data_IF_011290082563
#
_entry.id   IF_011290082563
#
_cell.length_a   1.000
_cell.length_b   1.000
_cell.length_c   1.000
_cell.angle_alpha   90.00
_cell.angle_beta   90.00
_cell.angle_gamma   90.00
#
_symmetry.space_group_name_H-M   'P 1'
#
loop_
_entity.id
_entity.type
_entity.pdbx_description
1 polymer ?
#
# COMPACT_ATOMS: atom_id res chain seq x y z
N UNK A 1 -20.38 -13.84 11.63
CA UNK A 1 -20.54 -13.38 13.18
C UNK A 1 -19.11 -13.87 13.26
N UNK A 2 -18.33 -14.83 13.07
CA UNK A 2 -16.90 -15.01 13.10
C UNK A 2 -15.56 -13.46 12.76
N UNK A 3 -16.16 -13.00 12.09
CA UNK A 3 -14.95 -11.97 11.47
C UNK A 3 -15.05 -10.52 12.73
N UNK A 4 -15.90 -9.92 13.62
CA UNK A 4 -16.54 -9.91 14.22
C UNK A 4 -15.59 -9.92 15.60
N UNK A 5 -15.80 -11.07 15.98
CA UNK A 5 -15.67 -11.84 17.30
C UNK A 5 -14.15 -11.85 17.54
N UNK A 6 -13.17 -12.20 16.18
CA UNK A 6 -11.40 -11.85 16.06
C UNK A 6 -11.17 -10.97 15.63
N UNK A 7 -11.43 -9.80 16.02
CA UNK A 7 -11.32 -8.59 15.84
C UNK A 7 -11.51 -8.24 17.66
N UNK A 8 -10.09 -8.21 17.65
CA UNK A 8 -9.96 -7.18 19.35
C UNK A 8 -10.63 -5.60 19.23
N UNK A 9 -11.53 -5.14 19.66
CA UNK A 9 -12.62 -4.52 19.38
C UNK A 9 -11.82 -2.85 18.71
N UNK A 10 -10.53 -2.50 19.27
CA UNK A 10 -9.68 -1.51 18.50
C UNK A 10 -8.69 -1.75 19.25
N UNK A 11 -7.47 -1.51 18.13
CA UNK A 11 -6.16 -1.61 17.62
C UNK A 11 -5.52 -0.39 17.88
N UNK A 12 -4.44 -0.78 18.72
CA UNK A 12 -4.01 0.72 18.96
C UNK A 12 -3.75 1.62 17.34
N UNK A 13 -3.37 1.14 16.30
CA UNK A 13 -3.60 1.10 15.34
C UNK A 13 -4.44 2.32 14.76
N UNK A 14 -5.69 2.06 14.70
CA UNK A 14 -6.97 2.59 14.36
C UNK A 14 -6.58 4.11 15.02
N UNK A 15 -6.36 4.34 15.66
CA UNK A 15 -6.02 6.16 15.48
C UNK A 15 -5.45 7.03 14.94
N UNK A 16 -4.72 6.47 14.05
CA UNK A 16 -3.80 6.81 12.34
C UNK A 16 -5.35 6.55 11.52
N UNK A 17 -6.11 5.84 11.64
CA UNK A 17 -7.06 5.68 10.90
C UNK A 17 -8.43 6.51 11.23
N UNK A 18 -8.64 6.54 12.06
CA UNK A 18 -9.49 7.90 12.29
C UNK A 18 -8.78 8.88 11.88
N UNK A 19 -7.53 9.63 12.13
CA UNK A 19 -6.58 10.93 12.06
C UNK A 19 -7.16 10.77 10.55
N UNK A 20 -7.03 9.79 9.45
CA UNK A 20 -6.85 9.75 8.27
C UNK A 20 -8.27 10.00 7.82
N UNK A 21 -9.63 9.84 8.22
CA UNK A 21 -11.01 9.81 8.18
C UNK A 21 -11.36 11.31 8.51
N UNK A 22 -10.51 11.43 9.58
CA UNK A 22 -10.65 13.17 9.62
C UNK A 22 -9.99 14.16 9.01
N UNK A 23 -9.15 13.76 8.23
CA UNK A 23 -8.48 14.45 7.29
C UNK A 23 -9.01 14.43 5.70
N UNK A 24 -10.25 13.97 5.72
CA UNK A 24 -10.86 13.78 4.21
C UNK A 24 -11.80 15.33 4.05
N UNK A 25 -12.45 15.49 5.35
CA UNK A 25 -13.02 16.81 5.25
C UNK A 25 -11.97 18.08 5.62
N UNK A 26 -11.33 17.39 6.05
CA UNK A 26 -10.17 18.77 6.75
C UNK A 26 -9.53 19.25 5.25
N UNK A 27 -9.07 18.30 4.35
CA UNK A 27 -8.72 18.30 3.06
C UNK A 27 -9.26 18.41 2.05
N UNK A 28 -11.29 18.58 2.29
CA UNK A 28 -11.80 19.45 1.18
C UNK A 28 -11.62 20.91 1.30
N UNK A 29 -11.58 21.08 2.97
CA UNK A 29 -12.02 22.24 3.44
C UNK A 29 -10.77 23.35 3.18
N UNK A 30 -9.13 23.13 3.08
CA UNK A 30 -7.49 23.15 2.86
C UNK A 30 -7.90 22.92 1.23
N UNK A 31 -8.28 22.49 0.53
CA UNK A 31 -7.24 21.73 -0.55
C UNK A 31 -8.32 21.39 -1.90
N UNK A 32 -9.77 21.76 -1.22
CA UNK A 32 -10.42 21.69 -2.52
C UNK A 32 -10.79 19.88 -2.77
N UNK A 33 -12.15 19.68 -3.55
CA UNK A 33 -12.11 18.82 -4.08
C UNK A 33 -11.14 17.16 -4.43
N UNK A 34 -10.40 17.64 -5.37
CA UNK A 34 -9.53 16.46 -5.22
C UNK A 34 -8.87 16.18 -4.50
N UNK A 35 -8.58 16.89 -3.32
CA UNK A 35 -7.29 16.56 -2.53
C UNK A 35 -8.47 16.17 -1.12
N UNK A 36 -10.00 16.31 -1.16
CA UNK A 36 -10.61 14.96 -0.37
C UNK A 36 -10.86 13.98 -0.90
N UNK A 37 -10.94 14.08 -2.22
CA UNK A 37 -10.93 12.59 -3.44
C UNK A 37 -9.73 11.31 -3.01
N UNK A 38 -8.54 12.54 -3.24
CA UNK A 38 -6.99 11.17 -2.88
C UNK A 38 -6.99 10.72 -1.51
N UNK A 39 -7.66 12.10 -0.31
CA UNK A 39 -7.64 11.39 1.18
C UNK A 39 -8.63 10.68 1.35
N UNK A 40 -10.29 10.47 0.91
CA UNK A 40 -10.65 9.55 0.90
C UNK A 40 -10.12 8.16 -0.30
N UNK A 41 -9.48 7.96 -0.79
CA UNK A 41 -9.04 6.83 -1.84
C UNK A 41 -7.71 6.42 -0.45
N UNK A 42 -6.87 6.94 0.39
CA UNK A 42 -5.81 7.15 1.33
C UNK A 42 -6.65 6.54 2.45
N UNK A 43 -7.97 6.92 2.76
CA UNK A 43 -9.02 5.79 4.26
C UNK A 43 -9.06 4.89 3.15
N UNK A 44 -9.58 4.54 2.28
CA UNK A 44 -10.06 3.35 1.56
C UNK A 44 -8.53 2.25 1.68
N UNK A 45 -7.67 2.82 1.29
CA UNK A 45 -6.27 1.93 1.61
C UNK A 45 -6.12 1.45 2.70
N UNK A 46 -5.96 2.84 3.73
CA UNK A 46 -6.03 2.07 5.05
C UNK A 46 -6.87 0.52 5.39
N UNK A 47 -8.28 1.43 4.92
CA UNK A 47 -9.38 0.38 5.45
C UNK A 47 -8.90 -1.05 5.06
N UNK A 48 -8.35 -1.01 3.56
CA UNK A 48 -8.07 -2.50 2.87
C UNK A 48 -6.92 -3.18 4.05
N UNK A 49 -5.72 -2.52 4.35
CA UNK A 49 -4.83 -3.25 5.45
C UNK A 49 -5.56 -3.56 6.60
N UNK A 50 -7.06 -3.04 7.21
CA UNK A 50 -7.47 -3.48 8.47
C UNK A 50 -7.88 -4.92 8.09
N UNK A 51 -8.67 -4.85 6.75
CA UNK A 51 -9.32 -5.95 6.59
C UNK A 51 -8.50 -7.56 5.91
N UNK A 52 -7.10 -6.86 5.78
CA UNK A 52 -6.32 -8.11 5.16
C UNK A 52 -5.88 -8.29 6.18
N UNK A 53 -5.76 -7.86 7.28
CA UNK A 53 -4.79 -8.16 9.01
C UNK A 53 -3.73 -8.01 8.71
N UNK A 54 -3.26 -7.17 8.43
CA UNK A 54 -1.78 -6.84 8.08
C UNK A 54 -1.06 -6.84 9.54
N UNK A 55 0.32 -7.10 9.56
CA UNK A 55 1.07 -6.76 10.93
C UNK A 55 0.65 -5.70 11.44
N UNK A 56 0.95 -5.38 12.72
CA UNK A 56 1.17 -4.47 13.53
C UNK A 56 2.27 -3.47 12.65
N UNK A 57 2.94 -3.47 12.26
CA UNK A 57 4.58 -2.45 11.79
C UNK A 57 3.57 -2.79 10.60
N UNK A 58 3.53 -3.50 9.43
CA UNK A 58 2.82 -3.25 8.18
C UNK A 58 1.36 -2.48 8.55
N UNK A 59 0.93 -2.60 8.97
CA UNK A 59 -0.72 -1.48 9.33
C UNK A 59 0.04 -0.15 9.64
N UNK A 60 0.91 0.06 10.75
CA UNK A 60 1.27 1.17 10.91
C UNK A 60 2.12 2.10 9.62
N UNK A 61 2.95 1.23 9.07
CA UNK A 61 3.80 1.79 8.01
C UNK A 61 2.91 2.36 7.06
N UNK A 62 2.06 1.42 6.68
CA UNK A 62 1.20 1.33 5.53
C UNK A 62 0.43 2.96 5.76
N UNK A 63 -0.74 2.80 6.72
CA UNK A 63 -1.46 3.98 7.39
C UNK A 63 -0.58 5.12 6.88
N UNK A 64 0.70 5.14 7.77
CA UNK A 64 1.81 6.60 7.40
C UNK A 64 2.18 6.97 6.07
N UNK A 65 2.56 5.66 5.21
CA UNK A 65 2.86 5.62 3.76
C UNK A 65 1.55 6.66 3.02
N UNK A 66 0.28 5.84 2.97
CA UNK A 66 -1.18 6.37 2.40
C UNK A 66 -1.50 7.79 2.60
N UNK A 67 -1.70 7.79 4.31
CA UNK A 67 -2.61 8.80 4.84
C UNK A 67 -1.58 10.15 4.32
N UNK A 68 0.03 9.92 4.69
CA UNK A 68 1.14 11.28 4.40
C UNK A 68 1.16 11.46 3.27
N UNK A 69 1.27 10.60 2.17
CA UNK A 69 1.27 10.99 0.72
C UNK A 69 -0.15 11.79 0.56
N UNK A 70 -1.40 11.19 0.58
CA UNK A 70 -2.48 12.26 0.72
C UNK A 70 -2.49 13.63 1.35
N UNK A 71 -1.59 13.87 2.20
CA UNK A 71 -1.28 15.02 2.99
C UNK A 71 -0.69 15.68 2.05
N UNK A 72 0.39 15.54 1.58
CA UNK A 72 2.07 15.43 0.54
C UNK A 72 1.00 16.34 -0.60
N UNK A 73 0.38 15.60 -1.48
CA UNK A 73 -0.58 16.29 -2.55
C UNK A 73 -1.67 17.45 -1.86
N UNK A 74 -2.54 17.09 -0.73
CA UNK A 74 -2.90 18.33 -0.59
C UNK A 74 -2.56 19.37 -0.35
N UNK A 75 -1.42 19.19 0.59
CA UNK A 75 -0.61 20.60 0.54
C UNK A 75 -0.15 21.46 -0.76
N UNK A 76 0.48 20.48 -1.39
CA UNK A 76 1.60 20.75 -3.03
C UNK A 76 2.85 20.52 -2.46
N UNK A 77 3.48 19.52 -1.36
CA UNK A 77 4.47 19.62 -1.08
C UNK A 77 5.24 18.99 -2.19
N UNK A 78 5.05 18.11 -2.97
CA UNK A 78 5.31 17.27 -4.01
C UNK A 78 6.18 18.80 -4.91
N UNK A 79 5.73 19.34 -5.58
CA UNK A 79 6.20 20.75 -5.97
C UNK A 79 6.94 21.72 -5.48
N UNK A 80 7.74 21.23 -3.97
CA UNK A 80 8.30 22.44 -3.27
C UNK A 80 9.55 21.45 -2.72
N UNK A 81 9.26 19.55 -2.41
CA UNK A 81 10.08 19.17 -2.28
C UNK A 81 10.51 18.52 -2.89
N UNK A 82 12.06 18.72 -3.80
CA UNK A 82 12.19 17.53 -4.92
C UNK A 82 12.45 16.31 -4.52
N UNK A 83 11.94 14.95 -5.81
CA UNK A 83 11.82 13.57 -5.30
C UNK A 83 10.75 13.17 -4.21
N UNK A 84 10.01 14.12 -3.89
CA UNK A 84 9.17 13.53 -2.53
C UNK A 84 8.24 12.81 -3.30
N UNK A 85 7.93 13.13 -4.66
CA UNK A 85 6.66 12.39 -5.27
C UNK A 85 6.83 11.05 -5.15
N UNK A 86 8.10 11.07 -6.19
CA UNK A 86 8.90 9.86 -6.74
C UNK A 86 9.21 8.64 -5.12
N UNK A 87 9.42 9.16 -3.68
CA UNK A 87 9.61 8.64 -3.06
C UNK A 87 8.09 7.83 -2.20
N UNK A 88 7.35 9.32 -2.27
CA UNK A 88 6.07 8.63 -2.03
C UNK A 88 5.13 7.51 -3.31
N UNK A 89 5.13 7.37 -4.27
CA UNK A 89 5.21 6.24 -4.66
C UNK A 89 6.12 4.64 -4.85
N UNK A 90 7.47 5.23 -4.72
CA UNK A 90 8.14 4.04 -4.36
C UNK A 90 7.80 3.54 -2.69
N UNK A 91 7.27 4.14 -1.71
CA UNK A 91 6.85 3.79 -0.73
C UNK A 91 5.06 3.11 -0.95
N UNK A 92 4.33 3.87 -1.34
CA UNK A 92 3.08 3.53 -1.42
C UNK A 92 3.04 1.68 -2.53
N UNK A 93 4.12 2.07 -3.50
CA UNK A 93 4.03 0.54 -4.37
C UNK A 93 4.56 -0.13 -3.15
N UNK A 94 5.64 -0.61 -2.32
CA UNK A 94 5.88 -0.93 -1.52
C UNK A 94 4.24 -1.99 -0.06
N UNK A 95 4.06 -0.59 0.17
CA UNK A 95 2.83 -0.70 1.08
C UNK A 95 1.81 -2.01 0.39
N UNK A 96 1.47 -1.33 -1.45
CA UNK A 96 0.47 -2.23 -2.07
C UNK A 96 0.55 -3.01 -2.10
N UNK A 97 1.85 -3.41 -2.48
CA UNK A 97 2.74 -5.06 -2.86
C UNK A 97 2.11 -5.92 -1.35
N UNK A 98 2.55 -5.23 -0.42
CA UNK A 98 1.94 -6.38 0.96
C UNK A 98 0.74 -6.46 1.11
N UNK A 99 0.03 -5.37 0.73
CA UNK A 99 -1.96 -5.35 0.51
C UNK A 99 -2.31 -6.67 -0.35
N UNK A 100 -1.67 -6.57 -1.64
CA UNK A 100 -1.86 -7.04 -2.59
C UNK A 100 -1.57 -8.45 -2.24
N UNK A 101 -0.86 -8.77 -2.71
CA UNK A 101 0.26 -10.09 -2.39
C UNK A 101 -0.84 -10.97 -1.07
N UNK A 102 -1.11 -10.58 0.10
CA UNK A 102 -2.21 -10.86 1.13
C UNK A 102 -3.60 -11.22 0.49
N UNK A 103 -3.71 -9.83 -0.69
CA UNK A 103 -5.29 -10.48 -0.61
C UNK A 103 -5.36 -11.40 -2.25
N UNK A 104 -4.53 -11.63 -2.69
CA UNK A 104 -4.73 -12.71 -3.94
C UNK A 104 -3.92 -14.25 -2.67
N UNK A 105 -3.20 -13.92 -2.19
CA UNK A 105 -3.32 -15.34 -1.48
C UNK A 105 -4.28 -15.86 -0.82
N UNK A 106 -5.20 -15.13 -0.27
CA UNK A 106 -6.01 -15.25 0.33
C UNK A 106 -7.26 -15.59 -0.27
N UNK A 107 -7.74 -14.74 -1.04
CA UNK A 107 -8.37 -15.84 -2.26
C UNK A 107 -7.77 -16.53 -3.01
N UNK A 108 -6.74 -17.02 -3.10
CA UNK A 108 -6.52 -18.46 -3.49
C UNK A 108 -5.87 -17.62 -5.53
N UNK A 109 -6.05 -16.89 -5.14
CA UNK A 109 -5.45 -16.23 -7.29
C UNK A 109 -4.27 -16.45 -7.27
N UNK A 110 -3.49 -16.99 -6.53
CA UNK A 110 -2.05 -16.73 -6.33
C UNK A 110 -1.81 -18.54 -5.93
N UNK A 111 -0.49 -19.64 -6.28
CA UNK A 111 -0.26 -20.05 -5.52
C UNK A 111 0.86 -19.98 -3.97
N UNK A 112 -0.05 -20.78 -3.04
CA UNK A 112 0.64 -21.09 -1.93
C UNK A 112 1.99 -21.59 -2.02
N UNK A 113 1.91 -22.84 -2.71
CA UNK A 113 3.21 -23.63 -3.14
C UNK A 113 4.31 -22.96 -3.11
N UNK A 114 5.55 -23.56 -2.67
CA UNK A 114 6.83 -23.22 -2.52
C UNK A 114 7.24 -23.02 -4.26
N UNK A 115 7.01 -23.53 -5.03
CA UNK A 115 7.12 -23.18 -6.31
C UNK A 115 6.55 -21.73 -7.51
N UNK A 116 5.48 -21.49 -6.34
CA UNK A 116 4.90 -20.29 -6.77
C UNK A 116 5.40 -18.65 -6.63
N UNK A 117 6.58 -18.78 -6.47
CA UNK A 117 7.33 -17.45 -6.25
C UNK A 117 7.72 -16.64 -7.55
N UNK A 118 8.19 -17.20 -8.76
CA UNK A 118 8.15 -16.41 -9.87
C UNK A 118 6.29 -15.73 -10.23
N UNK A 119 5.51 -16.77 -10.43
CA UNK A 119 4.17 -16.62 -10.12
C UNK A 119 3.69 -15.41 -9.45
N UNK A 120 4.03 -15.16 -8.01
CA UNK A 120 4.13 -14.49 -7.05
C UNK A 120 4.55 -12.92 -7.45
N UNK A 121 5.85 -12.94 -7.80
CA UNK A 121 6.73 -11.58 -7.73
C UNK A 121 5.31 -11.08 -9.27
N UNK A 122 5.41 -11.52 -10.30
CA UNK A 122 5.09 -11.44 -11.43
C UNK A 122 3.75 -10.79 -11.44
N UNK A 123 3.02 -11.77 -10.75
CA UNK A 123 1.73 -10.89 -10.50
C UNK A 123 1.42 -9.75 -9.91
N UNK A 124 1.57 -9.63 -8.64
CA UNK A 124 1.65 -8.58 -7.47
C UNK A 124 2.74 -7.58 -7.79
N UNK A 125 3.64 -7.33 -8.73
CA UNK A 125 4.17 -6.53 -9.83
C UNK A 125 3.47 -6.13 -10.35
N UNK A 126 2.77 -6.51 -11.20
CA UNK A 126 2.26 -6.06 -12.10
C UNK A 126 0.73 -5.69 -11.75
N UNK A 127 0.24 -6.39 -10.81
CA UNK A 127 -0.89 -5.51 -9.82
C UNK A 127 -0.75 -4.15 -9.40
N UNK A 128 0.50 -3.77 -8.51
CA UNK A 128 0.96 -2.32 -7.84
C UNK A 128 0.96 -1.36 -9.33
N UNK A 129 1.42 -1.88 -10.45
CA UNK A 129 1.81 -1.19 -11.85
C UNK A 129 0.26 -0.68 -12.34
N UNK A 130 -0.62 -1.94 -11.82
CA UNK A 130 -2.08 -1.10 -12.74
C UNK A 130 -2.93 -0.17 -11.64
N UNK A 131 -2.07 -0.62 -10.44
CA UNK A 131 -2.82 0.40 -9.16
C UNK A 131 -2.19 1.90 -9.06
N UNK A 132 -1.56 1.73 -9.82
CA UNK A 132 -0.45 3.12 -10.25
C UNK A 132 -1.26 3.51 -11.41
N UNK A 133 -1.30 3.01 -12.35
CA UNK A 133 -1.79 3.86 -13.82
C UNK A 133 -3.34 3.89 -13.32
N UNK A 134 -3.94 3.16 -12.35
CA UNK A 134 -5.32 3.85 -12.01
C UNK A 134 -5.29 5.49 -11.43
N UNK A 135 -4.05 5.60 -10.53
CA UNK A 135 -3.67 6.58 -10.00
C UNK A 135 -3.08 7.51 -10.71
N UNK A 136 -2.19 7.70 -12.01
CA UNK A 136 -1.86 8.12 -12.94
C UNK A 136 -3.17 8.91 -13.62
N UNK A 137 -4.56 7.85 -14.07
CA UNK A 137 -5.23 8.25 -14.78
C UNK A 137 -5.87 8.99 -13.77
N UNK A 138 -6.22 8.86 -12.51
CA UNK A 138 -7.27 9.99 -11.89
C UNK A 138 -6.74 10.91 -11.86
N UNK A 139 -5.08 10.75 -11.74
CA UNK A 139 -4.71 12.49 -11.62
C UNK A 139 -4.92 13.09 -13.22
N UNK A 140 -4.83 12.56 -14.36
CA UNK A 140 -5.15 13.05 -15.66
C UNK A 140 -6.75 13.56 -15.50
N UNK A 141 -7.63 12.48 -15.04
CA UNK A 141 -9.25 12.85 -14.78
C UNK A 141 -9.50 14.21 -14.24
N UNK A 142 -9.02 14.28 -12.84
CA UNK A 142 -8.58 15.28 -12.18
C UNK A 142 -8.38 16.68 -13.16
N UNK A 143 -7.09 16.75 -13.69
CA UNK A 143 -7.01 17.68 -14.97
C UNK A 143 -7.07 18.38 -15.38
N UNK A 144 -8.05 17.50 -16.40
CA UNK A 144 -8.70 17.63 -17.69
C UNK A 144 -10.22 18.05 -17.13
N UNK A 145 -10.63 17.32 -16.23
CA UNK A 145 -12.46 17.69 -15.76
C UNK A 145 -12.52 18.69 -14.57
N UNK A 146 -11.61 19.07 -13.88
CA UNK A 146 -11.98 19.47 -12.93
C UNK A 146 -10.98 20.79 -12.75
N UNK A 147 -9.61 20.76 -12.35
CA UNK A 147 -9.18 22.03 -12.06
C UNK A 147 -7.56 21.74 -13.14
N UNK A 148 -6.59 22.36 -13.57
CA UNK A 148 -5.47 22.25 -14.33
C UNK A 148 -3.89 22.32 -13.33
N UNK A 149 -4.86 22.78 -11.92
CA UNK A 149 -3.68 23.55 -11.04
C UNK A 149 -2.93 21.60 -10.90
N UNK A 150 -3.53 20.44 -10.91
CA UNK A 150 -3.35 19.12 -10.81
C UNK A 150 -2.28 18.65 -11.76
N UNK A 151 -1.21 17.96 -10.76
CA UNK A 151 0.42 18.54 -11.65
C UNK A 151 -0.24 16.77 -12.55
N UNK A 152 0.21 17.32 -14.10
CA UNK A 152 0.65 15.93 -14.62
C UNK A 152 1.57 15.86 -15.54
N UNK A 153 1.78 15.46 -16.11
CA UNK A 153 3.43 15.24 -17.57
C UNK A 153 3.45 13.89 -17.50
N UNK A 154 4.39 13.38 -19.17
CA UNK A 154 4.56 12.30 -19.38
C UNK A 154 5.78 12.33 -18.87
N UNK A 155 6.95 12.60 -18.39
CA UNK A 155 7.98 12.13 -16.90
C UNK A 155 7.21 12.02 -16.02
N UNK A 156 6.78 12.53 -15.01
CA UNK A 156 6.20 12.58 -13.96
C UNK A 156 5.39 10.69 -14.19
N UNK A 157 4.62 10.71 -14.69
CA UNK A 157 3.79 9.79 -14.54
C UNK A 157 4.44 8.69 -15.03
N UNK A 158 5.67 8.66 -15.92
CA UNK A 158 5.99 7.77 -16.37
C UNK A 158 7.12 6.70 -14.99
N UNK A 159 7.80 8.29 -14.50
CA UNK A 159 9.14 7.82 -13.47
C UNK A 159 8.09 7.39 -12.09
N UNK A 160 6.54 7.67 -11.95
CA UNK A 160 5.72 7.74 -11.16
C UNK A 160 5.71 5.93 -10.90
N UNK A 161 4.99 5.63 -12.28
CA UNK A 161 4.40 4.34 -12.33
C UNK A 161 5.80 3.47 -12.31
N UNK A 162 7.09 3.85 -12.80
CA UNK A 162 7.92 2.43 -12.45
C UNK A 162 8.42 2.76 -11.06
N UNK A 163 8.19 3.99 -9.83
CA UNK A 163 9.04 3.65 -9.11
C UNK A 163 7.74 2.69 -7.96
N UNK A 164 6.29 2.89 -8.57
CA UNK A 164 5.43 1.54 -8.40
C UNK A 164 5.83 0.45 -8.63
N UNK A 165 6.16 0.41 -9.56
CA UNK A 165 6.73 -1.21 -9.74
C UNK A 165 7.94 -1.75 -9.45
N UNK A 166 8.66 -0.38 -9.32
CA UNK A 166 10.16 -0.77 -8.04
C UNK A 166 10.32 -1.05 -6.60
N UNK A 167 8.93 -0.39 -6.21
CA UNK A 167 8.38 -0.85 -5.01
C UNK A 167 7.90 -1.96 -4.27
N UNK A 168 6.99 -2.06 -5.21
CA UNK A 168 6.00 -3.99 -5.60
C UNK A 168 7.32 -4.71 -5.46
N UNK A 169 8.01 -4.43 -6.26
CA UNK A 169 9.22 -5.98 -6.82
C UNK A 169 10.01 -5.75 -5.56
N UNK A 170 10.62 -4.68 -5.42
CA UNK A 170 11.74 -5.20 -4.07
C UNK A 170 10.98 -5.67 -2.42
N UNK A 171 9.84 -4.83 -2.62
CA UNK A 171 8.88 -5.85 -1.31
C UNK A 171 8.18 -6.68 -1.45
N UNK A 172 7.93 -7.68 -2.49
CA UNK A 172 7.84 -9.09 -3.24
C UNK A 172 8.96 -9.94 -2.82
N UNK A 173 10.15 -9.48 -3.39
CA UNK A 173 11.40 -10.01 -3.38
C UNK A 173 12.21 -10.17 -1.99
N UNK A 174 11.95 -9.29 -1.22
CA UNK A 174 12.08 -9.55 0.21
C UNK A 174 11.14 -10.63 1.07
N UNK A 175 9.90 -10.25 0.76
CA UNK A 175 9.17 -11.22 1.30
C UNK A 175 9.36 -12.66 1.75
N UNK A 176 9.51 -13.02 0.03
CA UNK A 176 9.53 -14.43 -0.10
C UNK A 176 10.97 -14.98 0.19
N UNK A 177 11.92 -13.99 0.07
CA UNK A 177 13.18 -14.04 0.68
C UNK A 177 13.46 -15.05 2.19
N UNK A 178 12.49 -13.70 2.75
CA UNK A 178 12.44 -13.93 4.44
C UNK A 178 11.74 -15.38 4.80
N UNK A 179 10.35 -15.22 3.47
CA UNK A 179 9.99 -16.96 4.25
C UNK A 179 10.38 -18.14 4.02
N UNK A 180 11.19 -17.73 2.33
CA UNK A 180 12.16 -19.12 2.23
C UNK A 180 13.50 -19.60 3.46
N UNK A 181 14.35 -18.35 3.91
CA UNK A 181 14.89 -18.19 5.41
C UNK A 181 13.98 -18.81 6.51
N UNK A 182 13.23 -18.66 7.14
CA UNK A 182 12.75 -19.42 8.15
C UNK A 182 12.31 -20.33 7.63
N UNK A 183 11.58 -21.31 6.69
CA UNK A 183 11.71 -22.34 6.59
C UNK A 183 12.68 -23.15 6.61
N UNK A 184 13.67 -22.51 5.80
CA UNK A 184 15.37 -23.41 5.89
C UNK A 184 15.40 -23.79 7.70
N UNK A 185 14.97 -22.65 8.34
CA UNK A 185 15.74 -22.61 9.60
C UNK A 185 14.83 -24.34 10.12
N UNK A 186 13.50 -24.02 9.88
CA UNK A 186 12.06 -24.86 10.65
C UNK A 186 12.68 -26.01 10.38
N UNK A 187 13.23 -26.73 9.25
CA UNK A 187 13.78 -27.91 8.10
C UNK A 187 14.75 -28.36 9.05
N UNK A 188 16.31 -26.89 9.42
CA UNK A 188 17.14 -27.27 9.90
C UNK A 188 17.02 -27.71 11.36
N UNK A 189 16.12 -27.85 12.16
CA UNK A 189 15.99 -27.80 13.30
C UNK A 189 14.45 -28.42 13.73
N UNK A 190 14.48 -29.84 13.60
CA UNK A 190 13.13 -30.49 14.14
C UNK A 190 13.36 -30.79 15.81
N UNK A 191 14.21 -30.36 16.32
CA UNK A 191 14.50 -31.20 17.75
C UNK A 191 13.88 -30.22 18.51
N UNK A 192 13.57 -28.63 18.02
CA UNK A 192 13.24 -27.48 18.97
C UNK A 192 11.70 -27.30 18.88
N UNK A 193 11.20 -27.37 17.92
CA UNK A 193 9.94 -27.97 18.00
C UNK A 193 8.65 -28.97 19.03
N UNK A 194 9.39 -29.90 19.70
CA UNK A 194 9.12 -31.21 20.26
C UNK A 194 9.48 -30.25 21.99
N UNK A 195 10.11 -29.14 21.97
CA UNK A 195 10.81 -28.88 23.62
C UNK A 195 9.26 -27.99 24.04
N UNK A 196 9.12 -27.32 22.97
CA UNK A 196 8.00 -26.23 23.30
C UNK A 196 6.30 -26.76 23.96
N UNK A 197 6.15 -28.25 23.01
CA UNK A 197 5.19 -28.72 23.09
C UNK A 197 4.75 -29.10 24.70
#
# INVERSE_FOLDING_TARGET
MSWLEGQDRWLATDWLRVAIAVSVPAAYLVAGGPAAAAMLLALGGTMALRFARMSVPADVVGQAVLGGSAWFAAIGAYQVVPGLDLAAHLASGAVLALLTRTILLRTGLLPAEPGGRAARVLHVTTAVAMLGLLWELGEWAGHALITPDIGVGYEDTLTDLVADAIGALITVLAVEAGERRERGRATADPAGELRER
#
